data_IF_874574806496
#
_entry.id   IF_874574806496
#
_cell.length_a   1.000
_cell.length_b   1.000
_cell.length_c   1.000
_cell.angle_alpha   90.00
_cell.angle_beta   90.00
_cell.angle_gamma   90.00
#
_symmetry.space_group_name_H-M   'P 1'
#
loop_
_entity.id
_entity.type
_entity.pdbx_description
1 polymer ?
#
# COMPACT_ATOMS: atom_id res chain seq x y z
N UNK A 1 17.36 31.10 -1.93
CA UNK A 1 18.11 30.55 -1.25
C UNK A 1 19.07 30.02 -1.38
N UNK A 2 20.89 30.27 -1.29
CA UNK A 2 21.96 29.55 -1.80
C UNK A 2 22.05 27.90 -1.45
N UNK A 3 22.77 26.94 -1.88
CA UNK A 3 22.64 25.86 -2.09
C UNK A 3 23.41 25.30 -0.43
N UNK A 4 23.56 26.45 0.37
CA UNK A 4 25.49 26.19 1.25
C UNK A 4 24.51 26.55 2.46
N UNK A 5 23.63 26.50 3.11
CA UNK A 5 22.79 26.35 4.70
C UNK A 5 22.16 25.14 4.75
N UNK A 6 22.00 23.89 4.25
CA UNK A 6 22.01 22.47 4.96
C UNK A 6 22.83 22.30 5.65
N UNK A 7 23.39 22.83 6.77
CA UNK A 7 24.41 22.19 7.82
C UNK A 7 23.50 20.60 8.24
N UNK A 8 24.35 19.80 7.60
CA UNK A 8 23.82 18.11 7.69
C UNK A 8 23.68 18.33 9.49
N UNK A 9 22.19 18.18 9.86
CA UNK A 9 22.09 17.49 11.19
C UNK A 9 21.71 16.07 9.97
N UNK A 10 22.85 15.52 11.31
CA UNK A 10 22.49 14.07 10.81
C UNK A 10 21.55 13.69 11.48
N UNK A 11 20.50 13.23 10.32
CA UNK A 11 18.96 12.58 11.37
C UNK A 11 18.92 11.24 10.98
N UNK A 12 18.68 10.91 12.36
CA UNK A 12 18.30 9.19 12.51
C UNK A 12 17.22 9.59 12.47
N UNK A 13 16.71 8.22 10.85
CA UNK A 13 15.66 7.90 10.34
C UNK A 13 15.57 6.53 10.78
N UNK A 14 14.25 6.12 11.02
CA UNK A 14 13.80 5.19 11.87
C UNK A 14 12.81 4.48 10.35
N UNK A 15 13.51 3.64 9.60
CA UNK A 15 12.90 3.03 8.40
C UNK A 15 11.63 2.19 8.42
N UNK A 16 11.07 1.85 9.95
CA UNK A 16 9.92 1.18 10.07
C UNK A 16 9.02 2.50 10.42
N UNK A 17 9.05 3.81 10.75
CA UNK A 17 8.24 4.84 11.39
C UNK A 17 8.48 5.61 9.75
N UNK A 18 9.21 5.41 8.90
CA UNK A 18 9.17 6.28 7.76
C UNK A 18 8.28 5.35 6.43
N UNK A 19 8.39 3.70 6.42
CA UNK A 19 7.48 3.05 5.93
C UNK A 19 6.30 3.38 6.36
N UNK A 20 5.63 3.42 7.63
CA UNK A 20 4.51 4.00 7.95
C UNK A 20 3.97 5.05 7.44
N UNK A 21 4.79 5.20 7.29
CA UNK A 21 4.22 7.44 7.38
C UNK A 21 3.77 7.35 5.62
N UNK A 22 4.87 6.34 5.20
CA UNK A 22 4.86 6.74 3.58
C UNK A 22 3.45 5.72 3.05
N UNK A 23 3.27 4.55 3.75
CA UNK A 23 1.75 4.26 3.49
C UNK A 23 0.48 4.93 3.99
N UNK A 24 0.94 5.45 5.30
CA UNK A 24 -0.59 6.81 5.31
C UNK A 24 -0.54 7.69 4.37
N UNK A 25 0.60 8.18 3.91
CA UNK A 25 0.08 9.33 3.05
C UNK A 25 -0.66 8.84 1.66
N UNK A 26 0.52 7.27 1.23
CA UNK A 26 -0.37 6.77 0.25
C UNK A 26 -2.09 6.07 0.62
N UNK A 27 -2.58 6.03 1.64
CA UNK A 27 -3.66 5.53 2.21
C UNK A 27 -4.81 7.11 2.02
N UNK A 28 -4.00 8.01 2.47
CA UNK A 28 -5.01 9.22 2.40
C UNK A 28 -5.11 9.82 1.07
N UNK A 29 -4.01 9.77 0.04
CA UNK A 29 -4.33 10.00 -1.17
C UNK A 29 -5.27 9.16 -2.01
N UNK A 30 -4.93 7.58 -1.68
CA UNK A 30 -6.14 6.64 -2.22
C UNK A 30 -7.54 7.08 -1.71
N UNK A 31 -7.44 7.36 -0.45
CA UNK A 31 -8.90 8.02 -0.03
C UNK A 31 -9.70 8.94 -0.95
N UNK A 32 -8.75 10.09 -1.41
CA UNK A 32 -9.20 10.45 -2.51
C UNK A 32 -9.45 10.68 -3.86
N UNK A 33 -8.93 9.74 -4.26
CA UNK A 33 -8.47 8.80 -5.67
C UNK A 33 -8.78 7.82 -5.56
N UNK A 34 -9.53 7.33 -7.13
CA UNK A 34 -9.98 5.36 -7.20
C UNK A 34 -8.70 5.10 -8.08
N UNK A 35 -7.53 6.19 -9.06
CA UNK A 35 -6.80 5.97 -10.06
C UNK A 35 -5.69 5.09 -9.35
N UNK A 36 -4.97 4.24 -10.52
CA UNK A 36 -3.56 3.76 -9.83
C UNK A 36 -2.58 4.47 -9.87
N UNK A 37 -2.41 6.02 -9.77
CA UNK A 37 -2.02 6.92 -9.85
C UNK A 37 -2.38 8.58 -9.02
N UNK A 38 -1.66 9.23 -8.40
CA UNK A 38 -1.97 10.45 -8.03
C UNK A 38 -0.96 11.40 -8.34
N UNK A 39 -0.99 12.73 -8.82
CA UNK A 39 -0.60 14.20 -8.65
C UNK A 39 -0.89 15.03 -7.83
N UNK A 40 -0.03 15.22 -7.23
CA UNK A 40 -0.30 16.21 -6.05
C UNK A 40 1.02 17.30 -5.91
N UNK A 41 0.68 18.87 -5.65
CA UNK A 41 1.52 19.65 -5.58
C UNK A 41 2.32 19.19 -4.40
N UNK A 42 3.85 19.82 -4.53
CA UNK A 42 4.62 19.81 -3.55
C UNK A 42 4.08 20.28 -1.77
N UNK A 43 3.59 21.52 -1.92
CA UNK A 43 3.29 21.74 -0.74
C UNK A 43 1.92 20.85 -0.22
N UNK A 44 1.35 20.30 -0.67
CA UNK A 44 -0.08 19.48 -0.33
C UNK A 44 0.92 17.86 0.36
N UNK A 45 1.78 17.43 -0.28
CA UNK A 45 2.69 16.10 0.00
C UNK A 45 3.05 16.65 1.09
N UNK A 46 4.15 17.41 1.16
CA UNK A 46 4.71 17.82 2.30
C UNK A 46 3.89 18.36 4.02
N UNK A 47 2.70 19.07 3.29
CA UNK A 47 1.19 18.76 4.17
C UNK A 47 0.86 17.65 4.95
N UNK A 48 0.61 16.99 4.31
CA UNK A 48 0.29 15.25 4.63
C UNK A 48 1.47 14.64 5.28
N UNK A 49 2.69 14.61 5.14
CA UNK A 49 3.92 14.30 5.91
C UNK A 49 4.58 14.78 6.97
N UNK A 50 3.65 16.10 7.06
CA UNK A 50 4.05 16.74 8.46
C UNK A 50 4.98 17.70 8.07
N UNK A 51 5.45 18.14 6.98
CA UNK A 51 6.45 19.06 7.16
C UNK A 51 7.39 18.47 5.65
N UNK A 52 8.29 19.72 5.83
CA UNK A 52 9.30 19.73 4.14
C UNK A 52 10.31 18.54 4.51
N UNK A 53 11.33 18.29 5.62
CA UNK A 53 12.12 17.41 5.76
C UNK A 53 11.23 15.92 5.99
N UNK A 54 10.18 15.91 6.38
CA UNK A 54 9.51 14.26 6.60
C UNK A 54 8.98 14.41 5.22
N UNK A 55 8.88 15.25 4.53
CA UNK A 55 8.25 15.54 3.10
C UNK A 55 9.42 14.60 2.07
N UNK A 56 10.82 15.36 2.51
CA UNK A 56 11.72 14.71 1.83
C UNK A 56 12.10 13.50 1.77
N UNK A 57 12.03 13.31 3.37
CA UNK A 57 11.89 11.70 3.30
C UNK A 57 11.29 10.29 2.86
N UNK A 58 9.98 11.10 2.85
CA UNK A 58 8.91 10.17 2.57
C UNK A 58 9.31 10.02 1.04
N UNK A 59 9.42 11.35 0.51
CA UNK A 59 9.79 11.47 -1.13
C UNK A 59 10.98 10.39 -1.60
N UNK A 60 11.71 10.40 -1.05
CA UNK A 60 12.86 9.41 -1.19
C UNK A 60 12.54 8.25 -1.18
N UNK A 61 11.81 7.57 0.14
CA UNK A 61 11.40 6.39 0.27
C UNK A 61 10.68 6.06 -0.86
N UNK A 62 9.78 6.89 -1.07
CA UNK A 62 9.04 6.64 -2.35
C UNK A 62 9.57 6.44 -3.58
N UNK A 63 10.87 7.00 -3.66
CA UNK A 63 11.32 7.07 -4.74
C UNK A 63 12.38 5.84 -5.06
N UNK A 64 12.89 5.90 -3.70
CA UNK A 64 13.85 4.50 -3.76
C UNK A 64 12.91 2.76 -3.75
N UNK A 65 12.04 2.76 -3.81
CA UNK A 65 10.47 2.11 -3.81
C UNK A 65 10.38 2.23 -5.59
N UNK A 66 10.34 3.18 -6.33
CA UNK A 66 9.79 3.49 -7.30
C UNK A 66 8.06 3.66 -7.48
N UNK A 67 8.11 4.18 -6.26
CA UNK A 67 6.51 4.17 -5.55
C UNK A 67 6.39 6.01 -5.86
N UNK A 68 7.30 6.56 -6.46
CA UNK A 68 7.12 8.27 -6.30
C UNK A 68 8.34 8.81 -6.75
N UNK A 69 7.40 9.24 -7.59
CA UNK A 69 8.56 10.69 -8.27
C UNK A 69 8.49 11.84 -8.92
N UNK A 70 9.34 12.80 -8.51
CA UNK A 70 9.38 14.44 -8.61
C UNK A 70 9.22 14.45 -9.78
N UNK A 71 7.87 15.34 -9.66
CA UNK A 71 7.70 16.41 -11.05
C UNK A 71 8.24 17.92 -11.09
N UNK A 72 9.05 18.66 -11.98
CA UNK A 72 9.19 20.14 -12.04
C UNK A 72 8.76 20.59 -13.23
N UNK A 73 8.12 21.58 -13.54
CA UNK A 73 7.53 22.38 -14.92
C UNK A 73 7.96 23.97 -14.48
N UNK A 74 8.26 24.74 -15.63
CA UNK A 74 8.82 25.89 -15.31
C UNK A 74 8.29 26.51 -16.89
N UNK A 75 6.53 26.70 -17.14
CA UNK A 75 6.02 27.20 -17.92
C UNK A 75 5.90 28.88 -17.74
N UNK A 76 5.47 29.03 -16.63
CA UNK A 76 5.32 30.67 -16.21
C UNK A 76 5.78 30.97 -14.85
N UNK A 77 5.53 29.77 -13.92
CA UNK A 77 5.91 29.89 -12.43
C UNK A 77 6.23 28.52 -12.19
N UNK A 78 7.72 28.00 -11.24
CA UNK A 78 8.04 26.97 -11.19
C UNK A 78 6.80 26.12 -10.49
N UNK A 79 6.71 24.93 -11.03
CA UNK A 79 5.43 24.30 -10.07
C UNK A 79 6.23 22.76 -10.13
N UNK A 80 6.27 22.41 -8.47
CA UNK A 80 6.66 21.02 -7.90
C UNK A 80 5.60 20.39 -7.60
N UNK A 81 5.72 19.20 -7.91
CA UNK A 81 4.54 17.74 -7.80
C UNK A 81 5.50 16.47 -7.62
N UNK A 82 4.79 15.64 -7.20
CA UNK A 82 4.52 14.31 -7.05
C UNK A 82 3.93 13.65 -7.61
N UNK A 83 4.49 12.54 -8.05
CA UNK A 83 3.60 11.36 -8.61
C UNK A 83 3.73 10.08 -8.28
N UNK A 84 2.65 9.74 -7.32
CA UNK A 84 2.84 8.78 -6.28
C UNK A 84 1.81 7.19 -7.23
N UNK A 85 2.23 6.24 -6.62
CA UNK A 85 1.41 5.00 -7.19
C UNK A 85 0.66 4.69 -5.88
N UNK A 86 -0.57 4.40 -6.63
CA UNK A 86 -1.53 4.46 -5.21
C UNK A 86 -1.74 2.84 -5.18
N UNK A 87 -1.01 2.34 -6.04
CA UNK A 87 -1.63 0.31 -6.16
C UNK A 87 0.64 0.07 -5.59
N UNK A 88 -0.06 -1.16 -5.40
CA UNK A 88 0.94 -2.03 -4.98
C UNK A 88 2.17 -2.09 -6.65
N UNK A 89 2.13 -1.41 -7.53
CA UNK A 89 2.62 -1.46 -8.72
C UNK A 89 3.57 -0.63 -8.78
N UNK A 90 4.83 -0.03 -9.15
CA UNK A 90 5.96 0.50 -9.50
C UNK A 90 5.09 1.88 -10.18
N UNK A 91 5.60 3.09 -10.06
CA UNK A 91 4.55 4.16 -10.74
C UNK A 91 5.28 3.76 -12.50
N UNK A 92 4.12 4.28 -13.00
CA UNK A 92 4.59 4.62 -14.55
C UNK A 92 5.18 5.73 -14.87
N UNK A 93 5.87 5.84 -16.19
CA UNK A 93 7.12 6.97 -16.29
C UNK A 93 5.84 8.38 -16.53
N UNK A 94 6.53 9.26 -16.70
CA UNK A 94 6.22 10.56 -16.52
C UNK A 94 5.56 10.85 -18.07
N UNK A 95 4.32 11.47 -17.95
CA UNK A 95 3.77 11.77 -19.27
C UNK A 95 3.43 13.17 -19.40
N UNK A 96 3.31 13.76 -20.65
CA UNK A 96 2.60 15.15 -20.36
C UNK A 96 1.37 15.44 -19.67
N UNK A 97 0.64 14.59 -19.62
CA UNK A 97 -0.71 14.18 -18.65
C UNK A 97 -0.49 14.92 -17.81
N UNK A 98 0.39 13.80 -16.96
CA UNK A 98 1.03 14.14 -15.37
C UNK A 98 1.41 15.77 -15.12
N UNK A 99 1.91 16.30 -16.05
CA UNK A 99 2.32 17.89 -16.05
C UNK A 99 1.07 18.57 -16.37
N UNK A 100 0.46 18.54 -17.58
CA UNK A 100 -1.18 19.36 -17.17
C UNK A 100 -1.89 18.82 -15.89
N UNK A 101 -2.07 17.79 -15.87
CA UNK A 101 -2.46 17.88 -14.43
C UNK A 101 -2.04 18.28 -12.85
N UNK A 102 -0.98 18.14 -13.25
CA UNK A 102 -0.09 18.70 -11.64
C UNK A 102 -0.37 20.63 -11.96
N UNK A 103 -0.67 21.09 -12.69
CA UNK A 103 -0.91 22.65 -13.43
C UNK A 103 -2.30 22.81 -13.08
N UNK A 104 -3.10 21.72 -13.58
CA UNK A 104 -4.91 22.04 -13.23
C UNK A 104 -4.95 21.93 -11.62
N UNK A 105 -4.50 20.75 -10.89
CA UNK A 105 -4.32 20.73 -9.43
C UNK A 105 -3.70 22.14 -8.90
N UNK A 106 -2.80 22.78 -9.19
CA UNK A 106 -2.14 23.99 -8.88
C UNK A 106 -3.06 24.91 -9.06
N UNK A 107 -3.49 25.06 -10.13
CA UNK A 107 -4.79 26.28 -10.60
C UNK A 107 -5.77 26.53 -9.73
N UNK A 108 -6.17 25.12 -9.50
CA UNK A 108 -7.39 24.47 -8.11
C UNK A 108 -6.71 25.55 -6.62
N UNK A 109 -5.99 24.87 -6.47
CA UNK A 109 -5.08 25.58 -4.83
C UNK A 109 -5.09 27.32 -5.09
N UNK A 110 -4.90 27.50 -6.07
CA UNK A 110 -4.24 29.11 -6.20
C UNK A 110 -5.87 29.70 -6.56
N UNK A 111 -6.70 29.14 -6.81
CA UNK A 111 -8.09 29.55 -6.96
C UNK A 111 -8.82 29.40 -5.61
N UNK A 112 -8.73 28.28 -4.82
CA UNK A 112 -9.03 28.31 -3.42
C UNK A 112 -8.45 29.67 -2.52
N UNK A 113 -7.37 29.81 -2.88
CA UNK A 113 -6.60 30.60 -1.79
C UNK A 113 -7.20 32.15 -2.51
N UNK A 114 -6.96 32.38 -3.54
CA UNK A 114 -7.90 33.84 -4.00
C UNK A 114 -9.29 33.81 -3.13
N UNK A 115 -10.03 32.78 -3.27
CA UNK A 115 -11.28 32.55 -2.52
C UNK A 115 -11.32 32.95 -1.39
N UNK A 116 -10.63 32.29 -0.12
CA UNK A 116 -10.27 32.56 1.00
C UNK A 116 -9.84 33.83 0.99
N UNK A 117 -8.90 34.43 0.63
CA UNK A 117 -8.57 36.10 0.51
C UNK A 117 -9.76 37.15 0.31
N UNK A 118 -10.99 36.80 -0.74
CA UNK A 118 -11.78 37.37 -0.61
C UNK A 118 -12.86 37.63 0.54
N UNK A 119 -12.77 36.38 1.18
CA UNK A 119 -13.98 36.17 1.97
C UNK A 119 -13.50 36.86 2.96
N UNK A 120 -11.95 36.84 3.11
CA UNK A 120 -11.86 37.21 4.17
C UNK A 120 -11.59 39.16 4.14
N UNK A 121 -11.66 39.41 2.88
CA UNK A 121 -11.75 40.59 2.73
C UNK A 121 -13.35 41.38 2.51
N UNK A 122 -14.15 40.47 2.44
CA UNK A 122 -15.54 40.58 2.43
C UNK A 122 -16.07 40.96 4.20
N UNK A 123 -15.90 39.79 4.54
CA UNK A 123 -15.92 39.82 6.13
C UNK A 123 -15.54 40.95 6.85
N UNK A 124 -14.18 41.55 6.67
CA UNK A 124 -13.57 42.83 6.99
C UNK A 124 -14.42 43.78 6.35
N UNK A 125 -14.53 44.05 5.49
CA UNK A 125 -15.64 45.41 4.93
C UNK A 125 -17.09 45.22 5.62
N UNK A 126 -17.65 44.48 5.61
CA UNK A 126 -18.68 44.05 6.26
C UNK A 126 -18.73 44.59 7.61
N UNK A 127 -17.75 44.16 8.28
CA UNK A 127 -17.49 45.15 9.78
C UNK A 127 -17.27 46.45 9.73
N UNK A 128 -16.22 46.68 8.98
CA UNK A 128 -16.07 48.34 8.79
C UNK A 128 -17.19 48.93 8.14
N UNK A 129 -18.26 48.40 7.45
CA UNK A 129 -19.28 48.75 6.72
C UNK A 129 -20.49 48.93 8.18
N UNK A 130 -20.71 48.35 8.83
CA UNK A 130 -21.49 48.12 10.55
C UNK A 130 -20.64 49.14 11.26
N UNK A 131 -19.63 49.56 11.55
CA UNK A 131 -19.39 50.22 11.95
C UNK A 131 -19.49 51.64 11.65
N UNK A 132 -19.47 51.64 10.32
CA UNK A 132 -19.67 53.09 10.19
C UNK A 132 -21.00 53.49 9.85
N UNK A 133 -21.90 52.47 10.00
CA UNK A 133 -23.35 53.09 10.04
C UNK A 133 -23.82 52.75 11.81
N UNK A 134 -22.80 52.42 12.61
CA UNK A 134 -23.42 52.80 14.23
C UNK A 134 -22.58 54.42 14.30
N UNK A 135 -21.54 55.05 13.67
CA UNK A 135 -21.40 56.16 13.84
C UNK A 135 -21.83 57.08 13.09
N UNK A 136 -22.90 56.80 12.28
CA UNK A 136 -23.88 57.47 11.53
C UNK A 136 -23.30 58.12 10.30
N UNK A 137 -22.06 57.32 10.37
CA UNK A 137 -21.19 58.03 9.03
C UNK A 137 -21.72 57.46 7.47
N UNK A 138 -23.10 57.69 6.72
CA UNK A 138 -23.58 56.94 5.81
C UNK A 138 -22.58 57.03 4.25
N UNK A 139 -21.60 57.98 4.38
CA UNK A 139 -20.80 58.03 3.02
C UNK A 139 -19.91 56.70 3.15
N UNK A 140 -19.29 56.53 4.39
CA UNK A 140 -18.42 55.12 4.49
C UNK A 140 -19.01 54.16 4.52
N UNK A 141 -20.24 53.73 5.19
CA UNK A 141 -20.95 52.50 4.86
C UNK A 141 -20.99 52.22 3.95
N UNK A 142 -21.67 53.09 2.74
CA UNK A 142 -21.53 52.99 1.23
C UNK A 142 -20.61 52.59 0.91
N UNK A 143 -19.41 53.75 1.05
CA UNK A 143 -18.21 52.64 0.04
C UNK A 143 -17.71 51.52 0.54
N UNK A 144 -17.66 50.48 1.95
CA UNK A 144 -17.36 49.70 1.54
C UNK A 144 -18.39 48.77 1.49
N UNK A 145 -19.90 49.28 1.62
CA UNK A 145 -21.09 48.54 0.33
C UNK A 145 -21.00 47.86 -0.63
N UNK A 146 -20.15 49.28 -1.47
CA UNK A 146 -19.39 48.78 -2.80
C UNK A 146 -18.44 47.84 -3.01
N UNK A 147 -17.33 48.14 -1.75
CA UNK A 147 -16.45 47.17 -2.19
C UNK A 147 -16.85 45.64 -1.99
N UNK A 148 -17.92 45.54 -1.10
CA UNK A 148 -18.22 44.12 -0.30
C UNK A 148 -19.31 43.41 -1.81
N UNK A 149 -19.84 44.38 -2.66
CA UNK A 149 -20.56 43.74 -3.77
C UNK A 149 -19.44 43.30 -5.12
N UNK A 150 -19.04 44.57 -4.87
CA UNK A 150 -17.38 43.69 -5.86
C UNK A 150 -16.70 42.32 -5.64
N UNK A 151 -16.98 42.29 -4.23
CA UNK A 151 -16.22 41.06 -3.99
C UNK A 151 -17.08 39.91 -4.20
N UNK A 152 -18.53 39.79 -3.62
CA UNK A 152 -19.37 39.40 -4.49
C UNK A 152 -19.00 38.81 -6.22
N UNK A 153 -19.25 39.71 -6.55
CA UNK A 153 -18.64 39.23 -7.93
C UNK A 153 -17.78 38.52 -8.22
N UNK A 154 -16.40 38.92 -7.89
CA UNK A 154 -15.18 38.42 -7.88
C UNK A 154 -14.61 37.26 -7.45
N UNK A 155 -16.23 36.11 -5.91
CA UNK A 155 -16.15 35.44 -5.75
C UNK A 155 -16.72 34.49 -6.73
N UNK A 156 -17.98 34.72 -7.17
CA UNK A 156 -18.47 34.07 -8.47
C UNK A 156 -17.70 33.70 -9.10
N UNK A 157 -16.75 34.59 -10.32
CA UNK A 157 -15.88 34.29 -11.44
C UNK A 157 -14.76 33.45 -11.02
N UNK A 158 -14.34 33.43 -9.21
CA UNK A 158 -13.55 32.50 -9.07
C UNK A 158 -14.33 31.14 -9.30
N UNK A 159 -15.30 31.28 -8.49
CA UNK A 159 -16.13 29.31 -8.17
C UNK A 159 -15.92 28.76 -9.10
N UNK A 160 -16.73 30.03 -10.80
CA UNK A 160 -17.16 29.76 -11.84
C UNK A 160 -15.76 28.77 -12.59
N UNK A 161 -14.33 29.75 -12.48
CA UNK A 161 -13.16 28.83 -12.62
C UNK A 161 -13.13 27.67 -11.76
N UNK A 162 -13.00 27.58 -10.75
CA UNK A 162 -12.59 26.55 -9.60
C UNK A 162 -13.60 25.06 -10.31
N UNK A 163 -14.72 25.23 -10.52
CA UNK A 163 -15.60 24.39 -10.51
C UNK A 163 -15.40 23.83 -11.76
N UNK A 164 -15.13 24.98 -13.48
CA UNK A 164 -14.30 24.27 -14.49
C UNK A 164 -12.87 23.55 -14.48
N UNK A 165 -12.17 23.77 -13.47
CA UNK A 165 -11.28 23.10 -13.20
C UNK A 165 -11.08 21.78 -12.43
N UNK A 166 -12.37 21.55 -11.92
CA UNK A 166 -12.79 20.47 -11.13
C UNK A 166 -13.19 19.46 -11.74
N UNK A 167 -14.07 20.10 -12.93
CA UNK A 167 -15.09 19.23 -13.75
C UNK A 167 -13.81 18.78 -14.73
N UNK A 168 -13.06 19.44 -14.78
CA UNK A 168 -11.99 18.88 -16.28
C UNK A 168 -11.08 17.88 -15.49
N UNK A 169 -10.63 18.25 -13.83
CA UNK A 169 -9.90 17.06 -13.66
C UNK A 169 -10.60 15.40 -13.59
N UNK A 170 -11.91 15.88 -12.84
CA UNK A 170 -12.80 14.56 -12.81
C UNK A 170 -12.71 13.11 -14.20
N UNK A 171 -13.16 14.49 -15.71
CA UNK A 171 -13.28 13.97 -16.77
C UNK A 171 -11.89 13.16 -17.15
N UNK A 172 -10.62 13.66 -16.66
CA UNK A 172 -9.40 13.03 -16.57
C UNK A 172 -9.14 11.90 -16.07
N UNK A 173 -9.73 12.12 -14.67
CA UNK A 173 -9.44 10.72 -13.98
C UNK A 173 -10.59 9.95 -14.28
N UNK A 174 -11.61 10.01 -14.94
CA UNK A 174 -13.00 9.04 -15.83
C UNK A 174 -12.05 8.59 -16.52
N UNK A 175 -11.20 9.11 -17.33
CA UNK A 175 -10.83 8.59 -18.63
C UNK A 175 -9.64 7.40 -18.48
N UNK A 176 -8.91 7.65 -17.43
CA UNK A 176 -7.90 7.28 -16.94
C UNK A 176 -8.27 6.06 -16.28
N UNK A 177 -9.49 5.61 -15.57
CA UNK A 177 -10.25 4.94 -15.73
C UNK A 177 -10.33 4.06 -16.37
N UNK A 178 -11.09 4.56 -16.72
CA UNK A 178 -12.33 3.76 -18.45
C UNK A 178 -10.95 2.93 -18.99
N UNK A 179 -9.85 3.92 -19.30
CA UNK A 179 -8.64 3.32 -20.74
C UNK A 179 -8.39 1.73 -19.53
N UNK A 180 -7.84 2.08 -18.06
CA UNK A 180 -7.53 1.08 -17.39
C UNK A 180 -8.52 -0.03 -17.99
N UNK A 181 -9.95 -0.15 -17.41
CA UNK A 181 -10.70 -1.16 -17.68
C UNK A 181 -10.61 -1.82 -19.21
N UNK A 182 -10.69 -0.74 -20.16
CA UNK A 182 -10.80 -1.34 -21.52
C UNK A 182 -9.83 -2.00 -21.97
N UNK A 183 -8.30 -1.43 -20.95
CA UNK A 183 -7.01 -2.43 -21.60
C UNK A 183 -7.37 -4.01 -20.92
N UNK A 184 -7.89 -3.96 -19.76
CA UNK A 184 -8.54 -5.30 -19.02
C UNK A 184 -8.74 -5.95 -19.86
N UNK A 185 -10.56 -5.80 -19.98
CA UNK A 185 -11.04 -5.94 -20.95
C UNK A 185 -10.27 -7.01 -22.60
N UNK A 186 -9.29 -5.93 -23.07
CA UNK A 186 -9.63 -6.36 -24.43
C UNK A 186 -7.99 -7.84 -23.84
N UNK A 187 -7.12 -7.58 -22.81
CA UNK A 187 -6.27 -8.47 -22.53
C UNK A 187 -7.47 -9.62 -22.41
N UNK A 188 -8.48 -9.69 -21.64
CA UNK A 188 -9.09 -11.04 -21.46
C UNK A 188 -9.89 -11.42 -22.34
N UNK A 189 -10.26 -10.57 -23.48
CA UNK A 189 -10.75 -11.30 -24.79
C UNK A 189 -9.76 -11.64 -25.73
N UNK A 190 -8.64 -11.63 -25.59
CA UNK A 190 -7.18 -12.01 -26.70
C UNK A 190 -7.15 -13.05 -25.92
N UNK A 191 -6.51 -13.15 -24.57
CA UNK A 191 -6.31 -14.50 -24.05
C UNK A 191 -7.38 -15.55 -24.15
N UNK A 192 -8.96 -15.02 -24.31
CA UNK A 192 -10.27 -16.02 -24.08
C UNK A 192 -9.69 -16.38 -25.82
N UNK A 193 -9.37 -15.67 -27.33
CA UNK A 193 -9.33 -16.16 -28.85
C UNK A 193 -8.14 -16.89 -28.83
N UNK A 194 -7.06 -16.70 -27.96
CA UNK A 194 -5.61 -17.36 -28.16
C UNK A 194 -5.78 -18.76 -27.61
N UNK A 195 -6.33 -19.31 -26.05
CA UNK A 195 -6.42 -20.43 -25.83
C UNK A 195 -7.90 -21.03 -26.58
N UNK A 196 -8.52 -20.47 -27.69
CA UNK A 196 -9.52 -21.28 -28.66
C UNK A 196 -10.92 -21.88 -27.00
N UNK A 197 -10.65 -20.88 -26.48
CA UNK A 197 -12.06 -21.14 -25.25
C UNK A 197 -13.38 -20.71 -26.15
N UNK A 198 -14.33 -21.49 -26.88
CA UNK A 198 -15.58 -20.33 -26.84
C UNK A 198 -16.23 -20.34 -26.24
N UNK A 199 -16.83 -19.98 -26.11
CA UNK A 199 -17.93 -19.58 -25.02
C UNK A 199 -19.14 -21.24 -25.11
N UNK A 200 -19.31 -20.99 -26.35
CA UNK A 200 -20.10 -23.34 -26.16
C UNK A 200 -19.74 -24.17 -25.93
N UNK A 201 -17.80 -24.25 -25.66
CA UNK A 201 -17.06 -25.33 -24.82
C UNK A 201 -17.19 -25.09 -23.80
N UNK A 202 -17.23 -23.99 -23.22
CA UNK A 202 -17.49 -23.50 -21.74
C UNK A 202 -18.61 -23.77 -21.07
N UNK A 203 -19.49 -23.56 -22.21
CA UNK A 203 -21.27 -24.02 -21.99
C UNK A 203 -21.62 -25.62 -22.01
N UNK A 204 -20.82 -26.41 -22.77
CA UNK A 204 -20.44 -28.06 -22.61
C UNK A 204 -19.75 -28.57 -21.41
N UNK A 205 -19.00 -27.72 -21.20
CA UNK A 205 -17.91 -28.60 -20.03
C UNK A 205 -19.20 -28.02 -19.17
N UNK A 206 -19.65 -27.16 -18.81
CA UNK A 206 -20.75 -26.92 -17.37
C UNK A 206 -21.75 -28.09 -17.39
N UNK A 207 -22.34 -28.50 -18.50
CA UNK A 207 -23.25 -29.18 -18.60
C UNK A 207 -23.26 -30.98 -18.41
N UNK A 208 -21.87 -30.85 -18.93
CA UNK A 208 -21.33 -31.90 -18.66
C UNK A 208 -20.88 -32.33 -17.10
N UNK A 209 -20.67 -31.54 -16.67
CA UNK A 209 -20.20 -31.14 -14.83
C UNK A 209 -21.50 -31.45 -14.19
N UNK A 210 -22.79 -30.89 -14.45
CA UNK A 210 -23.94 -30.92 -13.75
C UNK A 210 -24.45 -32.36 -13.99
N UNK A 211 -24.11 -32.84 -15.39
CA UNK A 211 -24.30 -33.72 -15.71
C UNK A 211 -23.52 -35.30 -14.43
N UNK A 212 -22.63 -34.94 -14.56
CA UNK A 212 -22.10 -35.53 -13.79
C UNK A 212 -21.82 -35.80 -12.16
N UNK A 213 -22.65 -34.88 -11.71
CA UNK A 213 -23.27 -34.44 -10.52
C UNK A 213 -24.73 -34.83 -10.15
N UNK A 214 -25.09 -35.02 -10.95
CA UNK A 214 -26.70 -35.50 -11.16
C UNK A 214 -26.54 -36.87 -11.05
N UNK A 215 -25.50 -37.77 -11.73
CA UNK A 215 -24.98 -39.18 -11.72
C UNK A 215 -24.53 -39.69 -10.11
N UNK A 216 -23.79 -38.67 -9.53
CA UNK A 216 -23.15 -38.91 -8.82
C UNK A 216 -24.42 -38.97 -7.48
N UNK A 217 -24.86 -37.68 -7.74
CA UNK A 217 -25.95 -37.42 -7.16
C UNK A 217 -27.12 -38.90 -6.53
N UNK A 218 -27.31 -39.56 -8.24
CA UNK A 218 -27.86 -40.59 -8.38
C UNK A 218 -27.03 -42.28 -7.90
N UNK A 219 -25.97 -41.97 -7.92
CA UNK A 219 -25.51 -42.76 -7.29
C UNK A 219 -25.35 -43.06 -5.93
N UNK A 220 -25.01 -42.17 -5.04
CA UNK A 220 -25.49 -41.65 -3.69
C UNK A 220 -26.69 -41.85 -3.20
N UNK A 221 -27.90 -41.51 -3.69
CA UNK A 221 -29.36 -42.23 -3.76
C UNK A 221 -29.24 -43.78 -3.66
N UNK A 222 -28.85 -44.47 -4.61
CA UNK A 222 -28.66 -45.95 -5.17
C UNK A 222 -27.53 -47.13 -3.86
N UNK A 223 -26.85 -45.98 -3.21
CA UNK A 223 -26.70 -46.84 -2.08
C UNK A 223 -26.68 -46.02 -1.10
N UNK A 224 -27.99 -44.82 -0.97
CA UNK A 224 -28.89 -45.08 0.25
C UNK A 224 -29.35 -46.14 1.07
N UNK A 225 -28.83 -46.44 2.03
CA UNK A 225 -29.59 -47.96 2.33
C UNK A 225 -31.05 -47.39 2.69
N UNK A 226 -31.80 -48.70 1.88
CA UNK A 226 -32.67 -49.06 1.88
C UNK A 226 -33.27 -48.95 3.47
N UNK A 227 -34.72 -48.33 4.00
CA UNK A 227 -34.99 -48.60 5.12
C UNK A 227 -35.18 -50.07 5.61
N UNK A 228 -34.33 -49.82 6.91
CA UNK A 228 -33.86 -51.10 7.70
C UNK A 228 -34.72 -52.30 7.61
N UNK A 229 -34.65 -53.48 6.78
CA UNK A 229 -35.27 -54.93 7.12
C UNK A 229 -33.91 -55.43 7.59
N UNK A 230 -33.94 -55.15 8.73
CA UNK A 230 -33.22 -56.28 9.46
C UNK A 230 -32.47 -57.64 9.33
N UNK A 231 -31.29 -57.18 8.79
CA UNK A 231 -30.34 -58.66 8.22
C UNK A 231 -29.06 -58.33 8.51
N UNK A 232 -28.61 -58.92 9.75
CA UNK A 232 -28.13 -59.65 10.79
C UNK A 232 -26.45 -59.02 10.30
N UNK A 233 -25.64 -57.75 11.45
CA UNK A 233 -24.57 -57.35 11.35
C UNK A 233 -23.76 -58.40 11.54
N UNK A 234 -23.80 -59.81 11.59
CA UNK A 234 -23.35 -61.39 11.32
C UNK A 234 -22.05 -61.11 10.43
N UNK A 235 -22.32 -60.59 9.47
CA UNK A 235 -21.30 -60.98 8.16
C UNK A 235 -20.46 -59.51 8.03
N UNK A 236 -20.51 -58.36 9.09
CA UNK A 236 -20.24 -57.15 8.71
C UNK A 236 -18.76 -57.19 9.89
N UNK A 237 -19.33 -58.21 11.13
CA UNK A 237 -18.12 -58.34 12.62
C UNK A 237 -17.39 -59.45 12.42
N UNK A 238 -17.78 -60.77 11.29
CA UNK A 238 -16.89 -61.29 10.81
C UNK A 238 -15.62 -61.00 9.16
N UNK A 239 -16.24 -60.23 8.78
CA UNK A 239 -15.04 -59.53 7.84
C UNK A 239 -14.14 -58.56 8.76
N UNK A 240 -14.49 -57.85 9.38
CA UNK A 240 -13.78 -56.64 10.32
C UNK A 240 -12.60 -58.03 11.29
N UNK A 241 -13.24 -59.13 12.13
CA UNK A 241 -12.66 -59.70 12.38
C UNK A 241 -11.15 -60.89 11.27
N UNK A 242 -11.80 -60.67 10.36
CA UNK A 242 -10.61 -61.31 9.13
C UNK A 242 -9.46 -59.70 9.04
N UNK A 243 -10.14 -58.65 8.54
CA UNK A 243 -8.98 -58.30 8.55
C UNK A 243 -8.05 -57.83 10.10
N UNK A 244 -8.59 -57.94 11.09
CA UNK A 244 -7.69 -57.96 12.53
C UNK A 244 -7.10 -59.33 12.21
N UNK A 245 -7.45 -59.83 11.62
CA UNK A 245 -6.44 -61.67 11.58
C UNK A 245 -5.50 -61.11 10.46
N UNK A 246 -5.71 -60.66 9.39
CA UNK A 246 -4.80 -60.14 8.48
C UNK A 246 -3.84 -59.11 8.99
N UNK A 247 -3.74 -58.12 9.64
CA UNK A 247 -3.21 -57.31 10.70
C UNK A 247 -2.33 -58.46 11.67
N UNK A 248 -2.54 -58.64 12.28
CA UNK A 248 -2.10 -59.60 13.29
C UNK A 248 -1.00 -60.89 12.72
N UNK A 249 -1.44 -61.30 11.81
CA UNK A 249 -0.49 -62.35 11.42
C UNK A 249 0.39 -62.04 10.12
N UNK A 250 0.85 -60.74 9.99
CA UNK A 250 2.19 -60.12 9.30
C UNK A 250 3.46 -60.79 10.18
N UNK A 251 3.71 -60.67 11.37
CA UNK A 251 4.59 -60.74 12.33
C UNK A 251 4.96 -61.97 13.00
N UNK A 252 5.49 -63.42 12.50
CA UNK A 252 6.68 -63.99 12.72
C UNK A 252 6.69 -65.28 11.97
N UNK A 253 8.35 -65.23 11.81
CA UNK A 253 9.27 -66.32 11.29
C UNK A 253 9.62 -65.95 9.89
N UNK A 254 10.79 -65.34 9.58
CA UNK A 254 12.56 -66.07 10.27
C UNK A 254 13.50 -65.36 10.87
N UNK A 255 14.34 -66.52 11.74
CA UNK A 255 14.78 -66.25 12.50
C UNK A 255 16.47 -65.63 12.19
N UNK A 256 17.35 -64.40 13.26
CA UNK A 256 18.11 -65.48 14.37
C UNK A 256 18.28 -63.88 14.68
N UNK A 257 19.77 -64.58 16.51
CA UNK A 257 18.89 -63.55 17.31
C UNK A 257 20.86 -62.68 17.58
N UNK A 258 20.60 -61.98 19.35
CA UNK A 258 21.17 -61.43 20.04
C UNK A 258 20.49 -60.55 20.68
N UNK A 259 20.47 -60.75 21.90
CA UNK A 259 20.39 -59.86 23.50
C UNK A 259 19.86 -58.40 23.11
N UNK A 260 18.73 -58.24 23.65
CA UNK A 260 18.17 -58.94 25.22
C UNK A 260 16.94 -57.83 25.64
N UNK A 261 16.02 -58.66 26.54
CA UNK A 261 15.37 -58.11 27.95
C UNK A 261 14.17 -57.19 27.15
N UNK A 262 13.01 -57.20 27.94
CA UNK A 262 11.91 -57.03 28.67
C UNK A 262 10.84 -56.31 27.48
N UNK A 263 10.04 -56.49 27.91
CA UNK A 263 8.17 -55.86 27.75
C UNK A 263 8.37 -54.76 28.66
N UNK A 264 7.54 -53.81 27.96
CA UNK A 264 6.40 -52.56 27.84
C UNK A 264 6.05 -51.61 27.55
N UNK A 265 4.87 -51.83 26.88
CA UNK A 265 3.95 -50.69 26.57
C UNK A 265 4.62 -49.64 26.62
N UNK A 266 4.03 -48.33 25.56
CA UNK A 266 4.07 -46.91 25.57
C UNK A 266 4.65 -46.27 24.32
N UNK A 267 4.09 -46.55 23.19
CA UNK A 267 4.65 -45.62 21.78
C UNK A 267 3.88 -44.47 21.42
N UNK A 268 4.18 -43.69 22.21
CA UNK A 268 3.64 -42.38 21.97
C UNK A 268 4.75 -40.96 22.04
N UNK A 269 6.54 -41.80 22.43
CA UNK A 269 7.27 -41.11 22.57
C UNK A 269 8.07 -40.92 21.38
N UNK A 270 7.79 -41.86 20.92
CA UNK A 270 9.27 -41.81 19.61
C UNK A 270 9.27 -40.32 18.53
N UNK A 271 8.18 -40.14 18.29
CA UNK A 271 7.95 -39.11 17.69
C UNK A 271 8.38 -37.35 17.94
N UNK A 272 7.93 -37.42 19.50
CA UNK A 272 8.62 -36.37 19.97
C UNK A 272 10.15 -36.27 20.46
N UNK A 273 10.84 -37.12 20.43
CA UNK A 273 12.45 -37.44 20.21
C UNK A 273 13.15 -37.15 18.94
N UNK A 274 12.35 -37.61 17.93
CA UNK A 274 13.20 -37.22 16.45
C UNK A 274 12.48 -35.69 15.81
N UNK A 275 11.61 -35.07 16.92
CA UNK A 275 11.94 -33.50 16.15
C UNK A 275 12.61 -32.61 17.38
N UNK A 276 12.93 -33.49 18.15
CA UNK A 276 13.90 -32.52 19.00
C UNK A 276 15.23 -32.35 18.05
N UNK A 277 15.99 -33.02 17.81
CA UNK A 277 16.77 -32.97 16.74
C UNK A 277 17.49 -32.29 15.46
N UNK A 278 16.16 -31.27 15.40
CA UNK A 278 16.45 -30.17 14.13
C UNK A 278 16.71 -28.98 14.69
N UNK A 279 17.00 -28.85 15.89
CA UNK A 279 17.61 -27.72 16.65
C UNK A 279 18.76 -27.56 15.96
N UNK A 280 19.21 -26.98 14.98
CA UNK A 280 20.61 -25.62 14.73
C UNK A 280 20.64 -24.78 15.79
N UNK A 281 21.25 -24.88 16.54
CA UNK A 281 22.44 -23.88 17.37
C UNK A 281 22.24 -22.37 17.60
N UNK A 282 22.13 -22.20 18.32
CA UNK A 282 21.85 -20.72 18.89
C UNK A 282 22.90 -21.37 20.79
N UNK A 283 24.39 -20.85 20.67
CA UNK A 283 25.01 -20.99 21.51
C UNK A 283 25.46 -19.33 22.27
N UNK A 284 24.71 -19.83 23.22
CA UNK A 284 25.02 -18.98 24.39
C UNK A 284 25.06 -20.26 26.33
N UNK A 285 26.09 -18.97 27.07
CA UNK A 285 27.42 -18.41 27.08
C UNK A 285 28.34 -19.26 28.39
N UNK A 286 29.03 -18.37 29.07
CA UNK A 286 29.84 -19.30 29.58
C UNK A 286 30.99 -17.98 30.77
N UNK A 287 30.93 -17.17 31.61
CA UNK A 287 31.66 -16.63 32.16
C UNK A 287 32.95 -17.25 32.75
N UNK A 288 34.42 -16.19 32.85
CA UNK A 288 34.85 -16.20 34.20
C UNK A 288 36.29 -15.39 34.08
N UNK A 289 36.18 -14.04 34.87
CA UNK A 289 37.35 -13.44 35.05
C UNK A 289 38.97 -13.72 34.72
N UNK A 290 39.65 -12.87 35.01
CA UNK A 290 40.94 -12.25 35.47
C UNK A 290 41.78 -11.49 34.70
N UNK A 291 41.64 -10.23 35.07
CA UNK A 291 42.92 -9.35 35.63
C UNK A 291 44.54 -9.33 35.09
N UNK A 292 44.34 -7.75 35.07
CA UNK A 292 45.98 -7.04 35.20
C UNK A 292 46.68 -7.26 33.93
N UNK A 293 46.65 -5.36 32.83
CA UNK A 293 47.54 -4.34 33.27
C UNK A 293 48.60 -4.26 32.59
N UNK A 294 48.82 -2.93 31.88
CA UNK A 294 49.78 -2.25 31.33
C UNK A 294 49.92 -1.54 29.52
N UNK A 295 50.17 -0.47 29.48
CA UNK A 295 50.66 -0.17 28.15
C UNK A 295 49.14 1.72 27.57
N UNK A 296 50.48 2.16 28.79
CA UNK A 296 50.12 4.09 27.95
C UNK A 296 51.24 4.27 26.94
N UNK A 297 50.66 5.16 26.37
CA UNK A 297 50.77 6.19 25.73
C UNK A 297 51.92 6.50 24.51
N UNK A 298 51.28 6.92 23.46
CA UNK A 298 52.09 8.06 22.50
C UNK A 298 50.98 8.54 21.85
N UNK A 299 51.09 9.64 22.00
CA UNK A 299 50.96 11.48 21.34
C UNK A 299 52.11 11.73 20.90
N UNK A 300 52.52 12.17 19.68
CA UNK A 300 52.73 13.53 18.77
C UNK A 300 51.96 13.51 17.69
N UNK A 301 51.22 14.69 17.51
CA UNK A 301 51.85 15.94 17.29
C UNK A 301 52.45 16.18 15.52
N UNK A 302 52.19 17.43 15.10
CA UNK A 302 52.21 18.73 14.35
C UNK A 302 53.67 17.87 13.02
N UNK A 303 53.29 18.75 11.75
CA UNK A 303 53.04 19.94 10.97
C UNK A 303 52.91 19.74 9.54
N UNK A 304 52.59 20.77 8.89
CA UNK A 304 52.99 21.48 8.02
C UNK A 304 52.28 20.73 6.67
N UNK A 305 51.62 22.02 5.62
CA UNK A 305 50.85 21.60 4.25
C UNK A 305 52.73 22.52 3.87
N UNK A 306 52.79 22.64 2.35
CA UNK A 306 51.73 24.26 1.88
C UNK A 306 51.03 23.83 0.52
N UNK A 307 50.47 24.59 0.05
CA UNK A 307 50.58 25.31 -1.56
C UNK A 307 50.91 24.54 -2.32
N UNK A 308 50.20 24.77 -3.76
CA UNK A 308 50.61 25.54 -4.67
C UNK A 308 49.63 25.51 -5.83
N UNK A 309 49.45 26.73 -6.63
CA UNK A 309 48.60 26.88 -7.61
C UNK A 309 49.10 26.05 -8.89
N UNK A 310 48.86 25.60 -9.81
CA UNK A 310 48.29 26.39 -11.27
C UNK A 310 47.75 25.12 -12.12
N UNK A 311 47.05 26.15 -13.77
CA UNK A 311 46.79 26.04 -14.60
C UNK A 311 45.56 24.73 -14.36
#
# INVERSE_FOLDING_TARGET
>A
MSPESILLEDCLILTTLLKEKADEVIKCLSESHWNSHCVVTRNKFESMCGGQKEGYAVLSYLSGCRKGQYLSTNKKELIEGIKVSLSSAVVSGVSSLDFDTLHLIWTQEKLQQQLDVIDRRWEMSRQSALASLKSGNKKLALRHAKEMKLGIENREKCNSLLNRVEEVLSVIANVESTKQVTGAIQIGARVIKENKISIEEVQLCLEELDESIDSQKQVEKALEPAPSLDMEDEDIEEEFRKLELEIGSGNLKDLNPEAGVSDSEGTDQSLADALLNLKLADDAPGSGSAIQNSGLLAKNKESNGPMLEAA
#
